data_IF_375632154597
#
_entry.id   IF_375632154597
#
_cell.length_a   1.000
_cell.length_b   1.000
_cell.length_c   1.000
_cell.angle_alpha   90.00
_cell.angle_beta   90.00
_cell.angle_gamma   90.00
#
_symmetry.space_group_name_H-M   'P 1'
#
loop_
_entity.id
_entity.type
_entity.pdbx_description
1 polymer ?
#
# COMPACT_ATOMS: atom_id res chain seq x y z
N UNK A 1 -30.90 19.69 -26.39
CA UNK A 1 -31.42 18.47 -25.32
C UNK A 1 -30.67 17.06 -24.70
N UNK A 2 -28.88 17.74 -24.18
CA UNK A 2 -28.49 16.93 -24.26
C UNK A 2 -27.54 17.26 -23.01
N UNK A 3 -28.62 15.71 -21.91
CA UNK A 3 -27.87 15.90 -20.74
C UNK A 3 -28.04 14.78 -20.10
N UNK A 4 -27.00 13.86 -20.00
CA UNK A 4 -27.29 12.70 -19.59
C UNK A 4 -26.19 11.66 -20.06
N UNK A 5 -24.72 12.27 -20.05
CA UNK A 5 -23.48 11.43 -20.09
C UNK A 5 -22.56 11.61 -19.02
N UNK A 6 -22.97 11.85 -17.40
CA UNK A 6 -21.79 12.00 -17.02
C UNK A 6 -22.23 11.41 -15.55
N UNK A 7 -22.62 10.43 -15.05
CA UNK A 7 -22.90 9.67 -14.08
C UNK A 7 -22.32 8.05 -14.59
N UNK A 8 -21.12 7.56 -15.22
CA UNK A 8 -20.76 6.53 -14.77
C UNK A 8 -18.79 6.56 -14.49
N UNK A 9 -18.11 7.36 -14.17
CA UNK A 9 -17.17 7.33 -13.92
C UNK A 9 -16.73 6.51 -12.69
N UNK A 10 -17.20 5.69 -12.00
CA UNK A 10 -17.34 5.13 -10.73
C UNK A 10 -16.41 3.70 -10.65
N UNK A 11 -15.32 3.61 -10.13
CA UNK A 11 -14.79 2.53 -9.52
C UNK A 11 -13.89 1.87 -10.99
N UNK A 12 -13.41 2.26 -11.86
CA UNK A 12 -12.50 1.10 -13.30
C UNK A 12 -10.87 1.10 -11.94
N UNK A 13 -11.07 0.05 -11.05
CA UNK A 13 -8.96 -0.37 -11.05
C UNK A 13 -8.69 -1.29 -11.96
N UNK A 14 -7.17 -1.20 -12.44
CA UNK A 14 -6.67 -1.86 -12.82
C UNK A 14 -6.11 -3.53 -12.12
N UNK A 15 -6.38 -4.37 -12.75
CA UNK A 15 -5.80 -5.23 -12.06
C UNK A 15 -4.52 -5.63 -12.35
N UNK A 16 -4.12 -6.01 -10.84
CA UNK A 16 -2.20 -6.26 -11.85
C UNK A 16 -1.74 -7.71 -11.17
N UNK A 17 -1.03 -8.61 -11.46
CA UNK A 17 -0.72 -9.76 -11.01
C UNK A 17 0.91 -9.64 -10.29
N UNK A 18 0.91 -9.40 -9.32
CA UNK A 18 2.17 -9.22 -8.78
C UNK A 18 3.11 -10.71 -8.22
N UNK A 19 3.53 -11.94 -9.01
CA UNK A 19 4.34 -12.51 -8.54
C UNK A 19 3.29 -13.77 -7.53
N UNK A 20 1.89 -13.69 -8.27
CA UNK A 20 0.38 -14.35 -6.90
C UNK A 20 -0.24 -13.34 -6.37
N UNK A 21 0.62 -12.64 -6.09
CA UNK A 21 -0.33 -11.38 -5.43
C UNK A 21 -1.51 -10.65 -6.20
N UNK A 22 -2.34 -10.38 -6.42
CA UNK A 22 -3.36 -9.66 -7.20
C UNK A 22 -4.27 -7.92 -7.04
N UNK A 23 -4.20 -7.37 -7.18
CA UNK A 23 -3.43 -5.81 -6.89
C UNK A 23 -4.85 -5.15 -7.94
N UNK A 24 -5.52 -4.07 -6.98
CA UNK A 24 -6.18 -3.52 -7.73
C UNK A 24 -6.07 -1.73 -7.73
N UNK A 25 -4.89 -1.47 -9.28
CA UNK A 25 -4.76 -0.27 -8.63
C UNK A 25 -5.33 1.11 -8.97
N UNK A 26 -5.43 2.54 -8.67
CA UNK A 26 -6.28 3.13 -9.38
C UNK A 26 -6.01 3.06 -10.93
N UNK A 27 -6.52 3.73 -11.63
CA UNK A 27 -6.08 4.13 -12.79
C UNK A 27 -5.37 5.27 -13.13
N UNK A 28 -4.21 5.50 -14.40
CA UNK A 28 -3.77 5.66 -14.62
C UNK A 28 -2.10 6.15 -13.85
N UNK A 29 -2.23 4.79 -12.79
CA UNK A 29 -0.50 4.44 -12.26
C UNK A 29 0.08 3.86 -13.41
N UNK A 30 1.07 4.76 -12.95
CA UNK A 30 2.19 4.17 -13.93
C UNK A 30 3.20 3.13 -13.06
N UNK A 31 3.98 1.91 -13.67
CA UNK A 31 5.12 1.00 -13.30
C UNK A 31 6.00 2.20 -13.37
N UNK A 32 7.11 2.36 -12.34
CA UNK A 32 7.98 2.70 -11.60
C UNK A 32 8.73 1.37 -11.85
N UNK A 33 10.36 1.94 -12.70
CA UNK A 33 11.24 0.56 -13.18
C UNK A 33 12.26 1.09 -12.14
N UNK A 34 12.37 -0.51 -11.54
CA UNK A 34 13.32 -0.91 -10.08
C UNK A 34 14.41 -1.92 -10.41
N UNK A 35 15.22 -1.78 -9.97
CA UNK A 35 16.60 -2.69 -10.25
C UNK A 35 16.42 -3.83 -9.26
N UNK A 36 15.69 -3.54 -7.94
CA UNK A 36 15.35 -4.98 -7.36
C UNK A 36 13.96 -5.86 -7.94
N UNK A 37 14.56 -7.30 -8.29
CA UNK A 37 13.75 -8.01 -9.46
C UNK A 37 12.44 -8.69 -7.78
N UNK A 38 12.73 -8.26 -6.73
CA UNK A 38 11.57 -8.37 -5.52
C UNK A 38 10.87 -7.25 -5.45
N UNK A 39 11.06 -6.04 -6.04
CA UNK A 39 10.46 -5.05 -6.03
C UNK A 39 9.69 -4.72 -7.38
N UNK A 40 8.27 -4.32 -6.82
CA UNK A 40 7.19 -3.52 -7.90
C UNK A 40 6.99 -2.25 -7.45
N UNK A 41 7.33 -1.15 -8.15
CA UNK A 41 6.52 0.43 -7.57
C UNK A 41 5.81 0.68 -8.49
N UNK A 42 5.15 1.62 -8.18
CA UNK A 42 3.87 2.27 -9.04
C UNK A 42 3.60 3.48 -8.23
N UNK A 43 3.35 4.07 -9.18
CA UNK A 43 2.86 5.98 -9.17
C UNK A 43 1.89 6.04 -9.77
N UNK A 44 0.97 7.24 -8.76
CA UNK A 44 -0.16 8.21 -9.31
C UNK A 44 0.65 9.14 -10.88
N UNK A 45 -0.53 9.44 -11.61
CA UNK A 45 -0.14 10.48 -12.71
C UNK A 45 0.33 11.74 -12.00
N UNK A 46 1.50 12.39 -11.25
CA UNK A 46 1.61 13.44 -10.67
C UNK A 46 1.62 14.84 -11.58
N UNK A 47 1.11 15.60 -11.25
CA UNK A 47 2.13 16.64 -12.24
C UNK A 47 3.53 17.81 -11.76
N UNK A 48 3.83 17.69 -13.34
CA UNK A 48 5.47 18.30 -12.64
C UNK A 48 5.65 18.57 -11.34
N UNK A 49 4.93 20.34 -10.73
CA UNK A 49 5.07 20.77 -9.50
C UNK A 49 4.74 19.78 -8.31
N UNK A 50 4.62 18.75 -8.33
CA UNK A 50 4.14 18.05 -7.09
C UNK A 50 5.41 17.67 -6.23
N UNK A 51 5.68 18.02 -4.64
CA UNK A 51 6.83 17.04 -4.10
C UNK A 51 6.59 16.79 -3.89
N UNK A 52 5.37 15.42 -3.51
CA UNK A 52 5.48 13.93 -3.16
C UNK A 52 4.02 13.53 -4.05
N UNK A 53 4.48 12.70 -4.71
CA UNK A 53 3.43 11.40 -5.30
C UNK A 53 3.39 10.36 -4.90
N UNK A 54 1.79 10.35 -4.39
CA UNK A 54 0.80 8.89 -4.45
C UNK A 54 1.37 7.94 -4.83
N UNK A 55 2.21 6.61 -3.97
CA UNK A 55 3.28 5.41 -4.62
C UNK A 55 2.56 4.15 -3.68
N UNK A 56 2.22 2.87 -4.67
CA UNK A 56 2.72 1.81 -3.69
C UNK A 56 3.70 0.96 -4.28
N UNK A 57 4.99 0.62 -3.10
CA UNK A 57 5.54 -0.03 -3.06
C UNK A 57 5.47 -1.97 -2.45
N UNK A 58 5.68 -2.84 -3.89
CA UNK A 58 5.60 -4.26 -2.91
C UNK A 58 6.77 -4.85 -3.43
N UNK A 59 7.12 -5.45 -2.61
CA UNK A 59 8.59 -5.97 -1.93
C UNK A 59 8.12 -7.63 -1.78
N UNK A 60 8.59 -8.62 -2.43
CA UNK A 60 8.93 -9.89 -1.80
C UNK A 60 9.82 -10.17 -0.82
N UNK A 61 9.63 -10.68 0.20
CA UNK A 61 10.63 -11.21 1.62
C UNK A 61 11.17 -12.72 1.26
N UNK A 62 11.88 -12.66 1.12
CA UNK A 62 13.12 -14.31 1.00
C UNK A 62 12.66 -15.39 2.35
N UNK A 63 12.55 -14.61 3.49
CA UNK A 63 12.71 -15.54 4.28
C UNK A 63 11.03 -15.26 4.74
N UNK A 64 10.29 -16.27 4.77
CA UNK A 64 8.77 -16.71 4.79
C UNK A 64 8.24 -17.13 6.06
N UNK A 65 9.48 -17.86 7.33
CA UNK A 65 9.21 -18.09 8.70
C UNK A 65 9.00 -17.61 9.45
N UNK A 66 8.82 -15.67 9.33
CA UNK A 66 8.97 -15.07 10.66
C UNK A 66 7.20 -14.91 10.45
N UNK A 67 7.30 -15.13 12.16
CA UNK A 67 5.60 -14.81 12.38
C UNK A 67 5.19 -13.13 11.96
N UNK A 68 3.99 -12.97 11.28
CA UNK A 68 3.23 -11.37 10.68
C UNK A 68 3.69 -10.38 12.12
N UNK A 69 2.94 -11.04 12.80
CA UNK A 69 3.08 -9.73 13.81
C UNK A 69 4.27 -9.36 14.55
N UNK A 70 5.25 -10.31 14.90
CA UNK A 70 6.35 -9.82 14.94
C UNK A 70 7.39 -9.07 13.79
N UNK A 71 7.21 -9.25 12.57
CA UNK A 71 7.55 -8.62 11.81
C UNK A 71 7.04 -6.88 11.54
N UNK A 72 5.59 -6.81 11.94
CA UNK A 72 5.51 -5.99 11.87
C UNK A 72 6.14 -4.71 13.43
N UNK A 73 6.46 -5.56 14.51
CA UNK A 73 6.52 -4.87 15.55
C UNK A 73 8.39 -4.31 15.18
N UNK A 74 8.89 -5.33 14.87
CA UNK A 74 10.44 -5.31 14.38
C UNK A 74 10.26 -3.86 13.48
N UNK A 75 9.45 -3.96 12.40
CA UNK A 75 9.35 -2.78 11.49
C UNK A 75 9.33 -1.25 11.83
N UNK A 76 8.37 -1.25 12.92
CA UNK A 76 7.78 -0.53 13.35
C UNK A 76 8.65 0.09 14.84
N UNK A 77 9.74 -0.99 15.32
CA UNK A 77 10.70 -0.43 16.44
C UNK A 77 11.91 0.16 15.19
N UNK A 78 12.13 0.09 14.04
CA UNK A 78 12.93 0.26 13.32
C UNK A 78 12.62 2.10 12.93
N UNK A 79 11.01 1.84 12.34
CA UNK A 79 10.72 3.69 11.66
C UNK A 79 10.46 4.14 12.90
N UNK A 80 10.87 3.71 14.31
CA UNK A 80 10.45 4.85 15.44
C UNK A 80 11.86 5.39 15.52
N UNK A 81 12.93 4.97 14.71
CA UNK A 81 14.28 5.13 14.83
C UNK A 81 14.61 6.12 13.85
N UNK A 82 13.74 6.12 12.63
CA UNK A 82 14.08 6.50 11.07
C UNK A 82 13.50 8.13 10.68
N UNK A 83 12.27 7.96 11.32
CA UNK A 83 11.32 8.77 11.15
C UNK A 83 11.29 10.24 12.07
N UNK A 84 11.30 11.44 11.87
CA UNK A 84 11.27 12.36 12.81
C UNK A 84 9.63 12.35 12.53
N UNK A 85 8.84 12.78 14.13
CA UNK A 85 7.23 12.72 14.35
C UNK A 85 6.63 11.41 13.41
N UNK A 86 6.67 10.57 13.76
CA UNK A 86 6.22 9.77 13.12
C UNK A 86 4.96 9.14 14.55
N UNK A 87 3.78 9.14 13.84
CA UNK A 87 2.81 8.72 14.73
C UNK A 87 1.90 7.53 14.10
N UNK A 88 2.09 6.62 14.62
CA UNK A 88 1.00 5.28 13.97
C UNK A 88 -0.41 5.56 14.23
N UNK A 89 -1.14 5.36 13.52
CA UNK A 89 -3.23 5.75 13.76
C UNK A 89 -3.17 4.68 13.96
N UNK A 90 -3.39 3.38 13.64
CA UNK A 90 -3.75 2.01 13.32
C UNK A 90 -3.21 0.87 13.80
N UNK A 91 -3.06 0.24 14.20
CA UNK A 91 -2.27 -1.48 14.01
C UNK A 91 -4.15 -2.53 13.37
N UNK A 92 -3.73 -3.42 12.39
CA UNK A 92 -4.65 -4.22 12.03
C UNK A 92 -4.07 -5.67 11.69
N UNK A 93 -5.01 -6.55 11.73
CA UNK A 93 -5.08 -7.78 11.47
C UNK A 93 -6.20 -8.41 10.95
N UNK A 94 -6.29 -9.06 9.31
CA UNK A 94 -7.20 -9.71 9.00
C UNK A 94 -6.88 -11.12 8.10
N UNK A 95 -7.10 -12.39 8.26
CA UNK A 95 -7.18 -13.52 7.53
C UNK A 95 -8.32 -13.58 6.36
N UNK A 96 -8.14 -13.90 5.60
CA UNK A 96 -9.38 -14.41 4.19
C UNK A 96 -8.53 -15.36 2.90
N UNK A 97 -8.90 -16.44 2.84
CA UNK A 97 -8.71 -17.50 1.49
C UNK A 97 -6.85 -17.95 1.14
N UNK A 98 -6.43 -18.23 2.37
CA UNK A 98 -5.13 -18.61 2.28
C UNK A 98 -4.36 -17.14 2.41
N UNK A 99 -5.16 -16.88 2.90
CA UNK A 99 -3.67 -14.84 3.24
C UNK A 99 -3.74 -14.29 4.53
N UNK A 100 -3.10 -14.16 5.07
CA UNK A 100 -2.77 -13.50 6.55
C UNK A 100 -2.26 -12.56 6.35
N UNK A 101 -2.57 -11.37 6.72
CA UNK A 101 -2.83 -9.99 6.47
C UNK A 101 -2.33 -9.32 7.96
N UNK A 102 -1.42 -8.82 8.34
CA UNK A 102 -0.88 -7.24 9.32
C UNK A 102 -0.81 -6.05 8.81
N UNK A 103 -1.66 -4.94 9.65
CA UNK A 103 -0.43 -3.89 8.86
C UNK A 103 -0.98 -2.36 9.82
N UNK A 104 0.26 -1.91 9.53
CA UNK A 104 -0.40 -0.39 10.34
C UNK A 104 -0.73 0.86 9.43
N UNK A 105 -1.24 2.04 9.87
CA UNK A 105 -1.36 2.98 9.78
C UNK A 105 -1.10 4.36 10.38
N UNK A 106 -0.04 4.61 9.32
CA UNK A 106 0.94 5.83 10.34
C UNK A 106 1.16 6.99 9.36
N UNK A 107 1.40 8.16 9.91
CA UNK A 107 1.96 8.99 9.52
C UNK A 107 3.43 9.86 9.42
N UNK A 108 4.14 10.64 8.89
CA UNK A 108 5.05 11.50 8.95
C UNK A 108 5.19 12.13 8.40
N UNK A 109 6.25 13.53 8.80
CA UNK A 109 6.61 14.48 7.83
C UNK A 109 7.94 14.35 7.28
N UNK A 110 8.20 14.32 6.12
CA UNK A 110 9.50 14.61 5.57
C UNK A 110 8.92 15.93 4.51
N UNK A 111 10.67 16.55 4.53
CA UNK A 111 10.84 17.91 3.58
C UNK A 111 9.34 18.83 3.48
N UNK A 112 8.83 18.78 5.07
CA UNK A 112 7.63 19.70 5.53
C UNK A 112 6.03 19.41 4.55
N UNK A 113 5.92 17.72 4.32
CA UNK A 113 5.19 17.50 3.59
C UNK A 113 4.51 16.44 4.93
N UNK A 114 3.33 15.64 5.13
CA UNK A 114 3.11 15.04 5.93
C UNK A 114 2.82 14.00 4.98
N UNK A 115 3.46 12.66 5.43
CA UNK A 115 2.76 11.03 3.88
C UNK A 115 2.01 10.74 5.08
N UNK A 116 1.13 10.25 4.82
CA UNK A 116 0.23 9.07 5.35
C UNK A 116 0.47 7.87 4.65
N UNK A 117 0.70 6.91 5.34
CA UNK A 117 1.38 5.58 4.89
C UNK A 117 0.46 4.05 5.46
N UNK A 118 0.82 3.39 4.83
CA UNK A 118 0.08 2.26 5.21
C UNK A 118 0.87 0.99 4.59
N UNK A 119 1.65 0.44 6.21
CA UNK A 119 2.39 -0.57 5.06
C UNK A 119 1.94 -2.07 5.86
N UNK A 120 1.98 -3.27 5.00
CA UNK A 120 0.88 -4.20 4.89
C UNK A 120 2.12 -5.63 4.89
N UNK A 121 2.01 -6.26 5.38
CA UNK A 121 2.65 -7.83 5.25
C UNK A 121 1.65 -8.55 4.89
N UNK A 122 1.19 -9.62 3.87
CA UNK A 122 0.27 -10.45 3.24
C UNK A 122 1.01 -11.77 3.16
N UNK A 123 0.88 -12.61 4.08
CA UNK A 123 1.51 -14.08 3.46
C UNK A 123 0.29 -14.63 2.91
N UNK A 124 0.96 -15.41 1.28
CA UNK A 124 0.07 -15.95 1.19
C UNK A 124 0.27 -17.26 0.04
N UNK A 125 0.15 -18.58 -0.30
CA UNK A 125 0.59 -19.02 -0.94
C UNK A 125 2.12 -19.92 -0.27
N UNK A 126 2.85 -19.58 0.62
CA UNK A 126 3.72 -19.51 1.34
C UNK A 126 4.93 -18.87 1.23
N UNK A 127 4.76 -17.69 0.22
CA UNK A 127 5.28 -16.10 -0.28
C UNK A 127 4.52 -15.08 1.04
N UNK A 128 5.95 -14.38 0.88
CA UNK A 128 5.42 -13.17 2.15
C UNK A 128 5.68 -11.96 1.21
N UNK A 129 4.68 -10.49 1.47
CA UNK A 129 4.73 -10.15 0.70
C UNK A 129 5.06 -8.23 1.64
N UNK A 130 5.80 -7.65 1.45
CA UNK A 130 5.12 -6.42 1.74
C UNK A 130 4.57 -5.55 0.72
N UNK A 131 3.88 -4.65 1.72
CA UNK A 131 2.76 -3.40 0.84
C UNK A 131 2.23 -2.64 1.09
N UNK A 132 3.64 -1.40 0.81
CA UNK A 132 3.55 0.04 1.48
C UNK A 132 2.62 0.81 0.45
N UNK A 133 1.73 1.36 1.12
CA UNK A 133 1.15 2.71 -0.01
C UNK A 133 1.62 4.00 0.96
N UNK A 134 1.43 5.12 0.51
CA UNK A 134 1.93 6.27 0.70
C UNK A 134 1.24 7.46 0.03
N UNK A 135 0.90 8.36 0.67
CA UNK A 135 0.39 9.28 0.39
C UNK A 135 0.53 11.11 1.11
N UNK A 136 0.29 11.89 0.09
CA UNK A 136 0.52 13.59 0.35
C UNK A 136 -0.87 13.65 0.99
N UNK A 137 -2.17 12.92 0.66
CA UNK A 137 -3.44 13.21 1.44
C UNK A 137 -3.98 12.60 2.12
N UNK A 138 -4.68 12.87 3.48
CA UNK A 138 -5.61 12.15 4.42
C UNK A 138 -5.85 11.09 3.98
N UNK A 139 -7.22 12.09 3.31
CA UNK A 139 -7.97 11.45 2.06
C UNK A 139 -8.19 10.73 1.14
N UNK A 140 -6.96 10.62 0.23
CA UNK A 140 -6.68 9.72 -0.34
C UNK A 140 -5.99 8.29 -0.18
N UNK A 141 -5.85 7.75 1.16
CA UNK A 141 -5.75 6.98 1.67
C UNK A 141 -6.27 5.32 1.13
N UNK A 142 -4.97 4.93 0.00
CA UNK A 142 -5.24 3.86 -0.37
C UNK A 142 -5.41 2.49 0.28
N UNK A 143 -6.71 2.25 0.87
CA UNK A 143 -7.12 1.67 2.09
C UNK A 143 -6.68 0.27 1.28
N UNK A 144 -5.78 -0.39 1.86
CA UNK A 144 -5.45 -1.90 1.89
C UNK A 144 -6.07 -2.92 1.35
N UNK A 145 -7.90 -2.90 2.04
CA UNK A 145 -8.98 -3.29 1.95
C UNK A 145 -9.40 -3.46 0.07
N UNK A 146 -8.65 -1.73 -0.26
CA UNK A 146 -9.67 -1.89 -2.16
C UNK A 146 -8.48 -1.86 -2.42
N UNK A 147 -7.30 -2.18 -2.22
CA UNK A 147 -6.09 -3.00 -3.09
C UNK A 147 -5.41 -4.23 -2.86
N UNK A 148 -5.79 -4.38 -2.03
CA UNK A 148 -5.48 -6.12 -1.93
C UNK A 148 -7.33 -7.09 -2.29
N UNK A 149 -8.13 -6.04 -2.38
CA UNK A 149 -9.28 -6.72 -2.53
C UNK A 149 -9.96 -7.79 -1.32
N UNK A 150 -9.77 -7.31 -0.04
CA UNK A 150 -9.60 -8.18 1.15
C UNK A 150 -11.06 -7.67 1.76
N UNK A 151 -11.72 -8.59 2.41
CA UNK A 151 -12.94 -8.12 3.33
C UNK A 151 -12.49 -8.98 4.81
N UNK A 152 -12.18 -7.98 5.43
CA UNK A 152 -11.63 -8.22 7.17
C UNK A 152 -13.44 -8.07 7.70
N UNK A 153 -13.35 -9.73 8.05
CA UNK A 153 -14.36 -9.63 9.22
C UNK A 153 -13.81 -9.06 10.78
N UNK A 154 -14.35 -7.93 11.66
CA UNK A 154 -14.00 -8.06 13.07
C UNK A 154 -14.64 -8.54 13.99
#
# INVERSE_FOLDING_TARGET
>A
MEAEKDVNIRNSNKKIDSNGLKLNLPIGWKNVPMNDSNVKAFKANCTGSEMFCDNIVIRIIPNNDIKLDQLLDDYVSEMNNNFQKLNIDYKGKCSNNNQDIVYIKYNFNEQNITIFSTMTFVRKNNRLFQVNTSSGSKNKSYDIKNILNISCIH
#
